data_IF_253686595616
#
_entry.id   IF_253686595616
#
_cell.length_a   1.000
_cell.length_b   1.000
_cell.length_c   1.000
_cell.angle_alpha   90.00
_cell.angle_beta   90.00
_cell.angle_gamma   90.00
#
_symmetry.space_group_name_H-M   'P 1'
#
loop_
_entity.id
_entity.type
_entity.pdbx_description
1 polymer ?
#
# COMPACT_ATOMS: atom_id res chain seq x y z
N UNK A 1 -6.90 -5.18 -11.70
CA UNK A 1 -6.13 -3.71 -12.24
C UNK A 1 -4.87 -3.83 -11.31
N UNK A 2 -5.41 -3.03 -9.74
CA UNK A 2 -4.53 -2.73 -9.06
C UNK A 2 -3.47 -3.67 -8.94
N UNK A 3 -3.23 -5.19 -8.73
CA UNK A 3 -2.93 -6.09 -8.67
C UNK A 3 -1.04 -6.01 -9.35
N UNK A 4 -2.16 -6.20 -10.92
CA UNK A 4 -0.51 -5.76 -11.98
C UNK A 4 0.12 -5.05 -11.87
N UNK A 5 -0.10 -3.55 -11.53
CA UNK A 5 0.67 -2.40 -10.78
C UNK A 5 1.57 -2.82 -9.98
N UNK A 6 1.12 -3.41 -8.45
CA UNK A 6 2.06 -3.51 -6.95
C UNK A 6 2.78 -4.78 -7.74
N UNK A 7 2.32 -5.42 -8.48
CA UNK A 7 3.60 -6.72 -9.27
C UNK A 7 4.75 -6.11 -10.02
N UNK A 8 4.49 -5.13 -11.06
CA UNK A 8 5.44 -4.17 -11.41
C UNK A 8 6.00 -3.39 -10.70
N UNK A 9 5.60 -2.88 -9.06
CA UNK A 9 6.65 -2.39 -8.79
C UNK A 9 7.17 -3.02 -7.64
N UNK A 10 6.61 -4.34 -7.10
CA UNK A 10 7.66 -5.38 -6.28
C UNK A 10 8.85 -5.91 -7.24
N UNK A 11 8.78 -5.66 -8.63
CA UNK A 11 10.14 -6.09 -9.63
C UNK A 11 10.91 -4.78 -9.28
N UNK A 12 10.61 -3.73 -9.07
CA UNK A 12 12.08 -2.66 -8.80
C UNK A 12 13.00 -2.53 -7.86
N UNK A 13 13.98 -2.32 -8.15
CA UNK A 13 15.18 -2.09 -7.13
C UNK A 13 14.70 -1.50 -5.75
N UNK A 14 13.67 -0.69 -6.16
CA UNK A 14 13.20 0.38 -4.74
C UNK A 14 11.25 0.04 -4.65
N UNK A 15 11.27 -1.50 -4.19
CA UNK A 15 10.09 -1.42 -3.57
C UNK A 15 9.16 -1.04 -2.96
N UNK A 16 9.39 -0.13 -2.18
CA UNK A 16 8.86 0.73 -1.06
C UNK A 16 8.19 1.77 -2.01
N UNK A 17 9.20 2.59 -2.39
CA UNK A 17 9.38 3.98 -2.92
C UNK A 17 8.09 3.90 -4.14
N UNK A 18 8.50 2.55 -5.10
CA UNK A 18 7.39 2.31 -6.51
C UNK A 18 6.22 2.01 -5.72
N UNK A 19 5.65 1.42 -5.01
CA UNK A 19 4.56 1.47 -4.25
C UNK A 19 3.98 2.40 -3.70
N UNK A 20 4.88 2.89 -2.57
CA UNK A 20 4.49 4.74 -2.49
C UNK A 20 3.86 5.63 -4.05
N UNK A 21 4.82 5.54 -4.35
CA UNK A 21 4.37 6.39 -5.78
C UNK A 21 3.28 6.28 -6.76
N UNK A 22 2.70 4.69 -6.59
CA UNK A 22 1.78 4.18 -6.77
C UNK A 22 0.17 4.77 -6.00
N UNK A 23 0.61 4.42 -4.50
CA UNK A 23 -0.75 4.85 -3.63
C UNK A 23 -0.76 6.67 -3.65
N UNK A 24 0.29 7.16 -3.90
CA UNK A 24 0.23 8.49 -4.39
C UNK A 24 -0.85 8.97 -5.78
N UNK A 25 -0.70 8.47 -6.52
CA UNK A 25 -1.21 8.35 -7.78
C UNK A 25 -2.95 7.92 -7.81
N UNK A 26 -3.11 7.21 -6.65
CA UNK A 26 -4.31 6.84 -6.08
C UNK A 26 -5.05 7.66 -5.19
N UNK A 27 -4.24 8.51 -4.52
CA UNK A 27 -4.88 9.42 -3.44
C UNK A 27 -5.11 10.48 -4.42
N UNK A 28 -4.25 11.17 -5.96
CA UNK A 28 -4.57 11.86 -6.40
C UNK A 28 -5.92 11.73 -7.47
N UNK A 29 -6.17 10.57 -8.16
CA UNK A 29 -7.14 9.93 -8.34
C UNK A 29 -8.53 9.91 -7.68
N UNK A 30 -8.80 10.64 -5.89
CA UNK A 30 -9.69 10.72 -5.49
C UNK A 30 -9.71 9.61 -3.91
N UNK A 31 -9.15 8.75 -4.20
CA UNK A 31 -9.31 7.39 -3.48
C UNK A 31 -8.84 7.93 -2.12
N UNK A 32 -9.97 7.15 -1.20
CA UNK A 32 -9.98 7.85 0.53
C UNK A 32 -9.16 6.81 0.65
N UNK A 33 -8.24 7.31 2.22
CA UNK A 33 -6.95 6.47 2.88
C UNK A 33 -7.55 4.87 3.37
N UNK A 34 -8.83 4.36 3.23
CA UNK A 34 -9.26 3.17 3.57
C UNK A 34 -9.54 2.62 2.51
N UNK A 35 -9.86 3.35 1.14
CA UNK A 35 -10.15 2.36 -0.20
C UNK A 35 -8.63 1.74 -0.67
N UNK A 36 -7.59 2.58 -0.52
CA UNK A 36 -6.37 2.43 -0.87
C UNK A 36 -5.94 1.08 0.17
N UNK A 37 -5.96 1.27 1.77
CA UNK A 37 -5.45 0.38 2.54
C UNK A 37 -6.43 -1.27 2.50
N UNK A 38 -7.59 -0.99 1.94
CA UNK A 38 -8.46 -1.86 1.89
C UNK A 38 -7.81 -3.11 0.52
N UNK A 39 -7.58 -2.28 -0.54
CA UNK A 39 -6.57 -3.02 -1.41
C UNK A 39 -5.28 -2.98 -1.53
N UNK A 40 -4.28 -2.53 -0.53
CA UNK A 40 -3.53 -3.44 -0.62
C UNK A 40 -3.46 -4.20 0.62
N UNK A 41 -4.16 -4.52 1.68
CA UNK A 41 -4.61 -5.50 2.51
C UNK A 41 -4.69 -6.65 1.67
N UNK A 42 -5.94 -6.86 0.91
CA UNK A 42 -6.34 -7.72 -0.05
C UNK A 42 -5.35 -8.37 -0.92
N UNK A 43 -4.33 -7.48 -1.62
CA UNK A 43 -3.40 -7.64 -1.96
C UNK A 43 -2.04 -8.68 -1.19
N UNK A 44 -1.81 -7.84 -0.17
CA UNK A 44 -1.00 -8.75 0.39
C UNK A 44 -1.81 -10.19 1.17
N UNK A 45 -2.76 -10.45 1.45
CA UNK A 45 -3.26 -11.24 2.07
C UNK A 45 -3.26 -12.41 0.65
N UNK A 46 -3.48 -12.28 -0.67
CA UNK A 46 -3.20 -12.58 -1.82
C UNK A 46 -1.58 -13.36 -2.11
N UNK A 47 -0.78 -12.10 -1.91
CA UNK A 47 0.82 -12.91 -1.75
C UNK A 47 1.29 -13.73 -0.09
N UNK A 48 0.79 -13.45 0.46
CA UNK A 48 0.81 -14.60 1.70
C UNK A 48 0.48 -15.92 1.42
N UNK A 49 -0.79 -16.15 0.50
CA UNK A 49 -1.62 -17.59 -0.16
C UNK A 49 -1.06 -17.80 -1.14
N UNK A 50 0.07 -17.28 -2.04
CA UNK A 50 0.75 -17.87 -2.46
C UNK A 50 2.37 -18.32 -2.03
N UNK A 51 2.37 -18.16 -1.36
CA UNK A 51 3.75 -18.21 -0.61
C UNK A 51 4.76 -17.31 -0.88
N UNK A 52 4.82 -15.99 -0.82
CA UNK A 52 5.34 -14.70 -0.98
C UNK A 52 5.11 -13.88 0.04
N UNK A 53 5.44 -14.76 1.33
CA UNK A 53 5.97 -13.54 2.38
C UNK A 53 7.03 -12.68 1.84
N UNK A 54 7.86 -12.52 1.58
CA UNK A 54 8.59 -11.21 1.79
C UNK A 54 8.04 -10.21 0.98
N UNK A 55 7.25 -10.19 0.13
CA UNK A 55 6.58 -9.30 -1.10
C UNK A 55 5.66 -8.94 -0.12
N UNK A 56 4.74 -9.83 0.65
CA UNK A 56 3.70 -9.45 1.43
C UNK A 56 4.05 -8.21 2.68
N UNK A 57 5.39 -8.73 3.53
CA UNK A 57 5.62 -7.75 4.26
C UNK A 57 6.36 -6.39 3.79
N UNK A 58 6.45 -6.55 2.50
CA UNK A 58 7.12 -4.90 1.75
C UNK A 58 5.42 -4.04 1.22
N UNK A 59 4.77 -4.99 1.65
CA UNK A 59 3.26 -3.74 1.24
C UNK A 59 2.67 -3.72 2.70
N UNK A 60 2.55 -4.61 3.38
CA UNK A 60 2.49 -4.19 4.95
C UNK A 60 3.30 -3.14 5.27
N UNK A 61 4.51 -2.83 5.89
CA UNK A 61 5.61 -2.22 5.75
C UNK A 61 5.02 -0.10 4.90
N UNK A 62 4.64 -0.55 3.45
CA UNK A 62 3.73 0.75 2.93
C UNK A 62 2.39 0.96 3.61
N UNK A 63 1.67 -0.12 4.31
CA UNK A 63 0.47 0.22 4.83
C UNK A 63 0.47 1.17 6.01
N UNK A 64 1.55 0.61 7.07
CA UNK A 64 2.23 0.84 8.11
C UNK A 64 2.50 2.42 7.68
N UNK A 65 3.09 2.95 6.84
CA UNK A 65 3.16 4.17 6.61
C UNK A 65 2.22 5.10 5.59
N UNK A 66 1.04 4.66 5.41
CA UNK A 66 -0.21 5.43 4.81
C UNK A 66 -1.07 5.06 5.80
N UNK A 67 -1.12 4.09 7.00
CA UNK A 67 -1.45 4.28 8.47
C UNK A 67 -0.82 5.52 8.95
N UNK A 68 0.08 5.56 9.29
CA UNK A 68 1.16 6.79 9.95
C UNK A 68 0.53 8.16 9.33
N UNK A 69 0.57 7.85 8.36
CA UNK A 69 -0.14 9.67 7.71
C UNK A 69 -1.64 9.65 8.12
N UNK A 70 -2.60 8.58 8.57
CA UNK A 70 -3.73 8.81 9.46
C UNK A 70 -2.95 8.89 10.47
N UNK A 71 -2.70 8.37 11.51
CA UNK A 71 -1.94 8.94 12.86
C UNK A 71 -1.45 10.69 13.13
N UNK A 72 -0.81 11.39 12.19
CA UNK A 72 -0.42 12.33 11.90
C UNK A 72 -1.27 13.55 11.82
N UNK A 73 -2.51 12.54 11.14
CA UNK A 73 -3.56 13.82 10.65
C UNK A 73 -5.07 13.73 11.60
N UNK A 74 -4.91 12.57 11.95
CA UNK A 74 -6.40 12.09 12.74
C UNK A 74 -6.25 12.79 14.43
N UNK A 75 -4.61 12.99 15.03
CA UNK A 75 -5.02 13.81 15.84
C UNK A 75 -5.77 15.97 15.70
N UNK A 76 -6.99 15.39 15.44
CA UNK A 76 -7.96 16.71 15.83
C UNK A 76 -8.60 16.24 17.26
N UNK A 77 -7.91 17.24 17.94
CA UNK A 77 -8.44 17.46 18.73
C UNK A 77 -9.15 18.64 19.24
N UNK A 78 -10.30 18.29 18.99
CA UNK A 78 -11.70 18.98 19.92
C UNK A 78 -11.69 19.00 21.40
#
# INVERSE_FOLDING_TARGET
MHRVKLEEALKTKDQIESIRSYVLVLKQRGLKSQEIYDILHVISLELMEEDREEEAEIIEDVMDMVTGWYVCRNIEFD
#
